data_IF_842649846568
#
_entry.id   IF_842649846568
#
_cell.length_a   1.000
_cell.length_b   1.000
_cell.length_c   1.000
_cell.angle_alpha   90.00
_cell.angle_beta   90.00
_cell.angle_gamma   90.00
#
_symmetry.space_group_name_H-M   'P 1'
#
loop_
_entity.id
_entity.type
_entity.pdbx_description
1 polymer ?
#
# COMPACT_ATOMS: atom_id res chain seq x y z
N UNK A 1 15.86 11.84 -14.37
CA UNK A 1 16.27 10.62 -14.62
C UNK A 1 14.95 9.57 -15.77
N UNK A 2 15.32 8.61 -16.16
CA UNK A 2 14.23 8.15 -17.29
C UNK A 2 13.34 6.86 -16.67
N UNK A 3 13.94 6.68 -15.56
CA UNK A 3 12.96 5.66 -15.06
C UNK A 3 12.95 5.51 -13.63
N UNK A 4 12.24 5.30 -12.73
CA UNK A 4 11.71 4.57 -11.47
C UNK A 4 11.98 3.42 -11.04
N UNK A 5 12.51 2.72 -10.37
CA UNK A 5 12.36 1.46 -9.55
C UNK A 5 12.37 1.26 -7.91
N UNK A 6 10.52 0.67 -7.62
CA UNK A 6 10.13 0.25 -6.31
C UNK A 6 10.63 -0.84 -6.03
N UNK A 7 11.28 -1.32 -4.77
CA UNK A 7 10.89 -2.19 -3.87
C UNK A 7 10.07 -2.50 -2.58
N UNK A 8 8.85 -2.82 -2.87
CA UNK A 8 8.05 -3.10 -1.54
C UNK A 8 8.31 -4.46 -1.01
N UNK A 9 8.82 -4.24 -0.03
CA UNK A 9 9.48 -5.84 0.52
C UNK A 9 8.53 -6.31 1.81
N UNK A 10 7.49 -5.76 1.63
CA UNK A 10 5.92 -6.64 2.64
C UNK A 10 4.92 -5.98 1.26
N UNK A 11 4.49 -7.11 0.50
CA UNK A 11 3.71 -6.93 -0.81
C UNK A 11 2.33 -7.23 -0.36
N UNK A 12 2.43 -8.58 0.62
CA UNK A 12 1.06 -9.08 1.17
C UNK A 12 0.35 -8.05 2.01
N UNK A 13 0.67 -6.92 2.66
CA UNK A 13 0.46 -5.72 3.63
C UNK A 13 -0.20 -4.35 2.51
N UNK A 14 -1.20 -4.14 3.18
CA UNK A 14 -1.97 -2.62 3.15
C UNK A 14 -1.51 -1.99 3.58
N UNK A 15 -0.91 -0.85 2.44
CA UNK A 15 0.04 0.54 2.58
C UNK A 15 -0.62 1.29 3.92
N UNK A 16 -1.82 1.74 3.50
CA UNK A 16 -2.65 2.56 4.32
C UNK A 16 -3.53 1.77 5.65
N UNK A 17 -3.09 0.73 6.33
CA UNK A 17 -3.84 -0.31 7.24
C UNK A 17 -4.52 -1.24 6.51
N UNK A 18 -5.23 -1.84 7.58
CA UNK A 18 -6.01 -2.87 7.26
C UNK A 18 -7.33 -2.45 6.77
N UNK A 19 -8.08 -2.90 5.47
CA UNK A 19 -9.41 -2.87 5.16
C UNK A 19 -10.49 -3.16 5.45
N UNK A 20 -10.75 -3.31 7.07
CA UNK A 20 -11.53 -3.90 7.81
C UNK A 20 -12.77 -3.01 7.85
N UNK A 21 -13.84 -3.48 8.22
CA UNK A 21 -15.45 -2.99 8.00
C UNK A 21 -15.64 -1.98 6.87
N UNK A 22 -15.34 -2.84 5.21
CA UNK A 22 -15.60 -2.18 4.17
C UNK A 22 -16.93 -1.98 4.14
N UNK A 23 -17.95 -3.10 4.18
CA UNK A 23 -19.05 -3.50 4.30
C UNK A 23 -20.06 -2.73 4.86
N UNK A 24 -19.46 -2.24 6.22
CA UNK A 24 -20.23 -1.31 7.03
C UNK A 24 -20.27 0.17 6.25
N UNK A 25 -21.92 0.41 5.89
CA UNK A 25 -21.75 1.90 5.22
C UNK A 25 -21.45 2.60 6.26
N UNK A 26 -22.14 2.94 7.68
CA UNK A 26 -21.61 3.73 8.89
C UNK A 26 -20.03 4.11 8.97
N UNK A 27 -19.00 2.93 8.74
CA UNK A 27 -18.01 2.88 8.60
C UNK A 27 -17.10 3.91 7.57
N UNK A 28 -17.68 3.84 6.83
CA UNK A 28 -17.25 4.33 5.21
C UNK A 28 -17.91 6.15 5.04
N UNK A 29 -18.86 5.87 6.04
CA UNK A 29 -19.30 7.38 5.64
C UNK A 29 -19.00 7.95 7.31
N UNK A 30 -18.72 7.61 8.57
CA UNK A 30 -18.67 8.27 9.61
C UNK A 30 -16.98 8.63 9.83
N UNK A 31 -16.37 9.57 8.98
CA UNK A 31 -14.81 9.57 9.12
C UNK A 31 -14.59 10.46 10.72
N UNK A 32 -15.56 10.51 11.41
CA UNK A 32 -15.41 11.19 12.74
C UNK A 32 -14.97 9.94 14.06
N UNK A 33 -15.23 8.88 13.35
CA UNK A 33 -15.13 7.40 14.14
C UNK A 33 -13.75 6.90 13.49
N UNK A 34 -12.41 7.30 13.74
CA UNK A 34 -11.17 6.82 14.17
C UNK A 34 -11.18 5.27 13.87
N UNK A 35 -11.24 5.08 15.14
CA UNK A 35 -11.51 3.47 15.45
C UNK A 35 -11.87 2.50 15.44
N UNK A 36 -13.14 2.62 14.18
CA UNK A 36 -13.71 1.85 13.23
C UNK A 36 -13.24 1.90 11.92
N UNK A 37 -12.49 3.13 11.57
CA UNK A 37 -12.22 2.98 9.95
C UNK A 37 -11.30 2.56 9.62
N UNK A 38 -11.79 1.63 7.89
CA UNK A 38 -10.91 1.14 7.25
C UNK A 38 -9.75 2.20 6.93
N UNK A 39 -8.75 1.53 6.87
CA UNK A 39 -7.30 1.92 6.34
C UNK A 39 -7.15 3.07 7.48
N UNK A 40 -6.65 3.26 8.47
CA UNK A 40 -6.34 3.87 9.59
C UNK A 40 -5.01 5.13 9.33
N UNK A 41 -4.19 4.27 8.71
CA UNK A 41 -2.75 5.28 8.37
C UNK A 41 -3.32 6.46 7.06
N UNK A 42 -4.63 6.38 6.82
CA UNK A 42 -4.78 7.88 6.10
C UNK A 42 -5.83 8.60 7.07
N UNK A 43 -5.83 9.88 6.28
CA UNK A 43 -6.99 10.72 7.24
C UNK A 43 -8.36 10.41 6.37
N UNK A 44 -8.93 10.91 7.74
CA UNK A 44 -10.57 10.48 7.30
C UNK A 44 -10.69 11.96 6.38
N UNK A 45 -11.35 12.14 5.05
CA UNK A 45 -11.91 13.08 3.97
C UNK A 45 -13.01 12.47 2.82
N UNK A 46 -13.34 13.39 2.37
CA UNK A 46 -14.59 13.39 1.30
C UNK A 46 -13.66 12.65 0.13
N UNK A 47 -12.36 12.34 -0.18
CA UNK A 47 -12.08 11.53 -1.04
C UNK A 47 -11.44 10.09 -0.51
N UNK A 48 -11.33 9.97 0.30
CA UNK A 48 -11.00 8.49 1.15
C UNK A 48 -12.52 7.95 1.08
N UNK A 49 -13.55 8.83 1.56
CA UNK A 49 -14.91 8.33 1.43
C UNK A 49 -15.57 8.12 -0.42
N UNK A 50 -15.44 8.77 -1.12
CA UNK A 50 -15.52 8.78 -2.30
C UNK A 50 -15.16 7.31 -3.03
N UNK A 51 -13.93 6.82 -2.84
CA UNK A 51 -12.98 5.82 -2.94
C UNK A 51 -13.71 4.46 -2.68
N UNK A 52 -13.67 4.75 -1.22
CA UNK A 52 -14.73 3.84 -0.52
C UNK A 52 -15.98 2.99 -0.87
N UNK A 53 -16.34 4.14 -1.66
CA UNK A 53 -17.88 3.77 -2.35
C UNK A 53 -18.02 3.22 -3.34
N UNK A 54 -16.63 3.59 -4.09
CA UNK A 54 -16.61 3.51 -5.27
C UNK A 54 -16.20 2.46 -5.49
N UNK A 55 -15.20 1.99 -5.19
CA UNK A 55 -14.22 0.35 -5.03
C UNK A 55 -14.78 -0.62 -5.90
N UNK A 56 -15.88 -0.97 -6.19
CA UNK A 56 -16.46 -2.03 -6.85
C UNK A 56 -16.84 -1.62 -8.29
N UNK A 57 -16.94 -0.36 -8.23
CA UNK A 57 -18.03 -0.10 -9.98
C UNK A 57 -16.09 0.28 -10.58
N UNK A 58 -16.87 0.55 -11.88
CA UNK A 58 -15.73 0.94 -13.11
C UNK A 58 -15.73 3.02 -12.84
N UNK A 59 -16.08 3.22 -12.09
CA UNK A 59 -16.04 5.18 -12.14
C UNK A 59 -15.12 5.40 -10.58
N UNK A 60 -14.40 4.26 -9.76
CA UNK A 60 -14.02 4.40 -8.93
C UNK A 60 -12.69 3.20 -8.44
N UNK A 61 -12.70 1.86 -9.09
CA UNK A 61 -12.24 0.72 -9.20
C UNK A 61 -10.45 1.14 -9.28
N UNK A 62 -10.22 1.72 -10.33
CA UNK A 62 -9.05 2.27 -10.65
C UNK A 62 -8.33 2.97 -9.63
N UNK A 63 -9.03 3.88 -9.36
CA UNK A 63 -8.46 5.15 -8.35
C UNK A 63 -8.13 4.32 -6.83
N UNK A 64 -8.74 3.75 -6.59
CA UNK A 64 -9.09 2.71 -5.31
C UNK A 64 -7.93 1.75 -5.50
N UNK A 65 -7.32 1.09 -6.68
CA UNK A 65 -6.40 -0.18 -6.27
C UNK A 65 -4.87 0.95 -6.48
N UNK A 66 -5.43 1.85 -7.53
CA UNK A 66 -4.03 2.92 -7.19
C UNK A 66 -3.70 3.51 -5.64
N UNK A 67 -4.96 3.68 -4.79
CA UNK A 67 -4.47 4.83 -3.84
C UNK A 67 -4.81 3.56 -2.87
N UNK A 68 -5.03 2.89 -2.12
CA UNK A 68 -5.69 2.01 -1.40
C UNK A 68 -4.77 0.48 -1.37
N UNK A 69 -5.16 0.07 -2.96
CA UNK A 69 -4.54 -1.57 -3.31
C UNK A 69 -3.15 -1.60 -2.95
N UNK A 70 -3.19 -3.13 -2.54
CA UNK A 70 -1.55 -3.69 -2.06
C UNK A 70 -1.20 -3.83 -3.02
N UNK A 71 0.43 -3.59 -2.98
CA UNK A 71 1.50 -2.99 -4.27
C UNK A 71 2.01 -4.47 -4.59
N UNK A 72 2.57 -4.85 -5.76
CA UNK A 72 3.22 -5.59 -6.23
C UNK A 72 4.73 -5.40 -5.53
N UNK A 73 5.11 -6.82 -5.42
CA UNK A 73 6.68 -6.63 -4.72
C UNK A 73 7.67 -5.77 -5.93
N UNK A 74 7.51 -5.65 -6.63
CA UNK A 74 8.86 -4.61 -7.88
C UNK A 74 7.59 -3.47 -8.90
N UNK A 75 7.93 -2.46 -8.56
CA UNK A 75 7.33 -1.46 -9.48
C UNK A 75 8.22 -0.52 -10.22
N UNK A 76 7.95 -0.46 -11.79
CA UNK A 76 8.74 0.26 -12.39
C UNK A 76 8.32 0.81 -13.56
N UNK A 77 8.90 2.18 -13.74
CA UNK A 77 7.62 3.38 -14.48
C UNK A 77 8.95 3.75 -15.00
N UNK A 78 8.20 4.72 -16.85
CA UNK A 78 9.31 4.90 -17.57
C UNK A 78 8.74 6.31 -17.52
N UNK A 79 9.36 7.04 -16.13
CA UNK A 79 8.83 8.63 -15.84
C UNK A 79 8.86 9.11 -17.16
N UNK A 80 9.73 9.77 -17.95
CA UNK A 80 9.47 10.16 -18.98
C UNK A 80 8.27 10.41 -19.75
N UNK A 81 7.71 9.00 -19.84
CA UNK A 81 6.88 8.96 -20.23
C UNK A 81 5.15 8.56 -19.90
N UNK A 82 5.55 8.19 -18.69
CA UNK A 82 4.99 8.20 -17.73
C UNK A 82 4.30 8.97 -15.87
N UNK A 83 4.60 10.27 -16.37
CA UNK A 83 4.85 10.98 -15.61
C UNK A 83 3.88 10.71 -14.29
N UNK A 84 2.71 10.02 -14.36
CA UNK A 84 2.09 9.95 -13.39
C UNK A 84 2.41 8.53 -12.59
N UNK A 85 3.39 7.69 -12.96
CA UNK A 85 3.62 6.49 -12.55
C UNK A 85 2.46 5.44 -13.07
N UNK A 86 1.51 5.57 -13.48
CA UNK A 86 0.36 4.81 -13.97
C UNK A 86 0.56 3.01 -14.27
N UNK A 87 1.31 3.13 -14.79
CA UNK A 87 1.41 1.98 -15.85
C UNK A 87 2.80 1.59 -15.52
N UNK A 88 2.58 -0.17 -14.68
CA UNK A 88 4.01 -0.56 -13.72
C UNK A 88 4.76 -1.45 -15.05
N UNK A 89 5.38 -1.03 -15.52
CA UNK A 89 6.21 -2.19 -16.64
C UNK A 89 7.30 -2.90 -15.61
N UNK A 90 7.24 -3.72 -14.53
CA UNK A 90 8.27 -4.49 -14.13
C UNK A 90 7.99 -5.46 -14.72
N UNK A 91 6.95 -5.91 -14.99
CA UNK A 91 6.79 -7.16 -16.09
C UNK A 91 6.90 -7.47 -17.70
N UNK A 92 7.44 -6.18 -17.39
CA UNK A 92 8.00 -6.15 -19.39
C UNK A 92 9.33 -6.58 -19.51
N UNK A 93 9.67 -7.42 -20.67
CA UNK A 93 10.40 -8.07 -21.33
C UNK A 93 11.44 -7.09 -21.63
N UNK A 94 10.84 -6.07 -22.16
CA UNK A 94 11.42 -4.67 -22.97
C UNK A 94 12.17 -4.08 -21.76
N UNK A 95 12.03 -4.27 -21.11
CA UNK A 95 12.56 -3.06 -19.29
C UNK A 95 13.30 -4.01 -18.54
N UNK A 96 13.41 -5.62 -18.78
CA UNK A 96 13.79 -6.46 -17.88
C UNK A 96 15.28 -5.63 -17.58
N UNK A 97 16.04 -5.44 -18.12
CA UNK A 97 17.41 -5.14 -18.42
C UNK A 97 17.53 -3.83 -17.34
N UNK A 98 17.03 -2.92 -17.71
CA UNK A 98 16.85 -1.62 -17.11
C UNK A 98 16.29 -2.03 -15.54
N UNK A 99 15.54 -2.71 -15.51
CA UNK A 99 14.99 -2.68 -14.19
C UNK A 99 16.07 -3.30 -13.44
N UNK A 100 16.76 -4.94 -13.63
CA UNK A 100 17.54 -5.46 -12.75
C UNK A 100 18.53 -4.26 -12.74
N UNK A 101 19.06 -3.97 -13.30
CA UNK A 101 20.04 -2.52 -13.24
C UNK A 101 19.83 -2.02 -11.91
N UNK A 102 18.79 -1.06 -11.70
CA UNK A 102 17.83 -0.33 -10.64
C UNK A 102 17.84 -1.20 -9.57
N UNK A 103 17.37 -2.37 -9.70
CA UNK A 103 17.30 -3.58 -8.18
C UNK A 103 18.50 -3.76 -7.53
N UNK A 104 19.53 -4.21 -8.39
CA UNK A 104 20.56 -4.29 -8.01
C UNK A 104 21.21 -3.10 -7.40
N UNK A 105 21.27 -1.63 -7.89
CA UNK A 105 21.90 -0.92 -7.50
C UNK A 105 20.79 -0.79 -5.99
N UNK A 106 19.81 -0.07 -6.10
CA UNK A 106 19.04 -0.20 -4.85
C UNK A 106 19.17 -1.00 -3.78
N UNK A 107 19.45 -2.26 -4.06
CA UNK A 107 20.08 -3.63 -3.53
C UNK A 107 21.25 -3.56 -2.14
N UNK A 108 21.90 -2.74 -3.28
CA UNK A 108 23.63 -2.55 -3.03
C UNK A 108 23.56 -1.20 -1.89
N UNK A 109 23.13 -0.60 -2.09
CA UNK A 109 22.40 1.27 -1.28
C UNK A 109 22.26 0.45 0.06
N UNK A 110 20.87 -0.31 0.34
CA UNK A 110 20.59 -0.93 1.31
C UNK A 110 21.50 -2.02 1.89
N UNK A 111 22.46 -2.78 1.57
CA UNK A 111 23.08 -3.66 2.03
C UNK A 111 24.41 -2.68 2.68
N UNK A 112 24.54 -1.68 1.85
CA UNK A 112 25.84 -0.91 2.52
C UNK A 112 25.57 -0.05 3.60
N UNK A 113 24.54 0.70 3.75
CA UNK A 113 23.77 1.59 4.80
C UNK A 113 23.44 0.62 6.10
N UNK A 114 23.75 -0.83 6.07
CA UNK A 114 22.90 -1.48 6.85
C UNK A 114 21.58 -1.56 6.88
N UNK A 115 20.91 -1.08 6.39
CA UNK A 115 19.17 -0.87 5.97
C UNK A 115 18.11 -1.44 7.01
N UNK A 116 17.84 -1.49 8.06
CA UNK A 116 16.74 -2.73 8.68
C UNK A 116 15.68 -3.09 8.10
N UNK A 117 15.37 -3.04 7.07
CA UNK A 117 14.45 -3.77 6.17
C UNK A 117 14.68 -4.99 5.31
N UNK A 118 16.07 -4.95 5.21
CA UNK A 118 16.59 -6.26 5.20
C UNK A 118 17.03 -7.35 5.93
N UNK A 119 16.39 -7.10 7.58
CA UNK A 119 16.66 -8.14 8.52
C UNK A 119 15.46 -7.64 8.96
N UNK A 120 13.92 -7.55 8.39
CA UNK A 120 12.89 -7.36 8.90
C UNK A 120 12.67 -6.79 10.48
N UNK A 121 13.47 -5.45 10.70
CA UNK A 121 13.41 -5.26 12.15
C UNK A 121 11.94 -4.44 11.90
N UNK A 122 11.22 -3.97 11.12
CA UNK A 122 9.66 -3.34 11.27
C UNK A 122 9.05 -4.17 11.44
N UNK A 123 9.19 -5.40 11.60
CA UNK A 123 8.25 -6.56 11.71
C UNK A 123 7.96 -6.85 13.58
N UNK A 124 8.42 -6.05 14.14
CA UNK A 124 7.97 -6.26 15.57
C UNK A 124 8.17 -4.66 16.24
N UNK A 125 7.67 -4.91 17.57
CA UNK A 125 7.65 -3.45 18.22
C UNK A 125 9.01 -2.62 18.07
N UNK A 126 8.84 -1.24 17.74
CA UNK A 126 7.72 -0.30 18.24
C UNK A 126 7.28 -0.35 17.15
N UNK A 127 6.94 -0.42 15.82
CA UNK A 127 6.84 0.05 14.41
C UNK A 127 5.37 -1.60 14.51
N UNK A 128 5.49 -2.30 14.94
CA UNK A 128 3.49 -3.17 14.80
C UNK A 128 3.92 -3.28 16.49
N UNK A 129 2.50 -2.44 16.51
CA UNK A 129 1.87 -3.26 18.22
C UNK A 129 1.52 -4.47 18.05
N UNK A 130 2.18 -5.11 19.19
CA UNK A 130 1.08 -6.37 19.32
C UNK A 130 -0.41 -6.75 19.70
N UNK A 131 -1.10 -5.39 19.64
CA UNK A 131 -2.58 -5.29 19.87
C UNK A 131 -2.42 -5.25 18.32
N UNK A 132 -2.26 -5.10 17.09
CA UNK A 132 -2.41 -4.70 15.75
C UNK A 132 -2.32 -6.16 14.99
N UNK A 133 -2.42 -7.00 16.06
CA UNK A 133 -2.56 -8.57 15.40
C UNK A 133 -3.76 -8.33 14.72
N UNK A 134 -3.64 -9.55 13.59
CA UNK A 134 -4.94 -9.81 12.82
C UNK A 134 -6.20 -10.28 13.75
N UNK A 135 -6.19 -11.05 14.49
CA UNK A 135 -6.95 -11.53 15.66
C UNK A 135 -7.86 -10.69 16.27
N UNK A 136 -7.58 -9.57 16.52
CA UNK A 136 -8.42 -8.44 17.52
C UNK A 136 -9.07 -7.47 16.04
N UNK A 137 -8.56 -7.56 14.48
CA UNK A 137 -9.21 -6.47 14.31
C UNK A 137 -10.59 -7.28 13.15
N UNK A 138 -10.03 -8.88 13.50
CA UNK A 138 -11.86 -9.25 12.68
C UNK A 138 -12.69 -9.73 13.59
N UNK A 139 -12.42 -9.11 15.11
CA UNK A 139 -13.77 -9.18 15.87
C UNK A 139 -14.10 -7.52 16.21
N UNK A 140 -15.14 -7.12 15.33
CA UNK A 140 -15.85 -6.01 15.32
C UNK A 140 -16.62 -5.76 17.21
N UNK A 141 -16.68 -4.70 17.32
CA UNK A 141 -17.47 -4.62 18.62
C UNK A 141 -18.10 -5.03 18.65
N UNK A 142 -18.44 -5.70 20.16
CA UNK A 142 -19.69 -6.33 20.37
C UNK A 142 -20.82 -5.33 20.99
N UNK A 143 -21.67 -5.70 20.08
CA UNK A 143 -23.15 -4.44 20.13
C UNK A 143 -23.37 -4.89 21.82
N UNK A 144 -23.60 -3.90 22.52
CA UNK A 144 -24.27 -4.15 23.48
C UNK A 144 -25.29 -3.53 23.34
#
# INVERSE_FOLDING_TARGET
PEHLYVRNFKPDRWPMGAPYNLDNADATRDYRRLEDAPFRDLDASLTKSWLLKNRDNSLGQAAYQLTLGKRPAEEFFAVDKDADQLRNLAQSPRHAQAKAQLATRLMKVLKDSNDPRLRDAFDGPPWISPAASDAKLRKGPKRK
#
